data_IF_499153572296
#
_entry.id   IF_499153572296
#
_cell.length_a   1.000
_cell.length_b   1.000
_cell.length_c   1.000
_cell.angle_alpha   90.00
_cell.angle_beta   90.00
_cell.angle_gamma   90.00
#
_symmetry.space_group_name_H-M   'P 1'
#
loop_
_entity.id
_entity.type
_entity.pdbx_description
1 polymer ?
#
# COMPACT_ATOMS: atom_id res chain seq x y z
N UNK A 1 -3.38 -21.31 -76.19
CA UNK A 1 -3.84 -22.56 -76.83
C UNK A 1 -2.61 -23.49 -75.40
N UNK A 2 -4.44 -24.61 -75.44
CA UNK A 2 -3.80 -25.94 -74.52
C UNK A 2 -3.55 -25.36 -72.92
N UNK A 3 -4.86 -25.87 -71.90
CA UNK A 3 -4.85 -27.48 -72.00
C UNK A 3 -4.23 -27.89 -71.23
N UNK A 4 -4.10 -28.85 -70.40
CA UNK A 4 -5.54 -29.27 -69.32
C UNK A 4 -4.79 -30.22 -68.25
N UNK A 5 -5.52 -30.99 -67.17
CA UNK A 5 -5.39 -32.17 -65.88
C UNK A 5 -5.16 -31.39 -64.99
N UNK A 6 -6.79 -31.13 -63.68
CA UNK A 6 -7.77 -32.37 -63.19
C UNK A 6 -6.67 -32.19 -61.82
N UNK A 7 -7.43 -32.53 -60.87
CA UNK A 7 -8.01 -33.03 -60.01
C UNK A 7 -8.20 -32.71 -58.98
N UNK A 8 -9.75 -32.70 -59.12
CA UNK A 8 -11.02 -33.30 -58.35
C UNK A 8 -10.48 -33.43 -56.87
N UNK A 9 -10.78 -33.50 -55.95
CA UNK A 9 -12.02 -34.23 -55.15
C UNK A 9 -12.31 -33.37 -53.90
N UNK A 10 -13.45 -33.52 -53.43
CA UNK A 10 -14.40 -33.27 -52.57
C UNK A 10 -14.53 -31.88 -51.71
N UNK A 11 -15.41 -30.83 -51.60
CA UNK A 11 -16.59 -31.13 -50.44
C UNK A 11 -16.29 -31.16 -49.12
N UNK A 12 -17.14 -30.24 -48.78
CA UNK A 12 -17.90 -29.62 -48.51
C UNK A 12 -18.35 -28.76 -47.75
N UNK A 13 -18.76 -27.43 -47.26
CA UNK A 13 -19.38 -26.47 -46.41
C UNK A 13 -20.29 -27.29 -45.29
N UNK A 14 -20.63 -26.45 -44.75
CA UNK A 14 -20.07 -25.49 -43.30
C UNK A 14 -20.86 -26.41 -41.70
N UNK A 15 -20.10 -27.09 -40.86
CA UNK A 15 -20.49 -27.29 -40.01
C UNK A 15 -20.46 -25.68 -38.77
N UNK A 16 -21.84 -25.80 -38.82
CA UNK A 16 -22.07 -24.88 -37.35
C UNK A 16 -21.62 -25.80 -36.08
N UNK A 17 -20.69 -25.31 -35.26
CA UNK A 17 -20.90 -25.76 -33.90
C UNK A 17 -20.45 -24.56 -32.84
N UNK A 18 -20.94 -24.44 -32.25
CA UNK A 18 -21.29 -23.24 -31.04
C UNK A 18 -20.00 -24.05 -29.88
N UNK A 19 -18.85 -23.21 -29.86
CA UNK A 19 -18.02 -23.54 -28.84
C UNK A 19 -18.00 -22.52 -27.92
N UNK A 20 -19.21 -22.12 -27.17
CA UNK A 20 -19.32 -21.47 -25.85
C UNK A 20 -18.10 -21.06 -25.15
N UNK A 21 -17.51 -20.39 -25.44
CA UNK A 21 -16.23 -19.58 -25.30
C UNK A 21 -16.72 -19.44 -23.42
N UNK A 22 -16.63 -19.23 -22.00
CA UNK A 22 -17.26 -19.19 -20.92
C UNK A 22 -16.87 -17.40 -20.85
N UNK A 23 -18.23 -16.70 -20.74
CA UNK A 23 -17.49 -15.40 -20.74
C UNK A 23 -17.33 -15.45 -19.29
N UNK A 24 -15.97 -15.29 -18.71
CA UNK A 24 -15.26 -15.41 -17.12
C UNK A 24 -15.97 -14.13 -17.09
N UNK A 25 -16.72 -14.37 -15.37
CA UNK A 25 -17.87 -14.18 -14.84
C UNK A 25 -16.91 -12.92 -14.35
N UNK A 26 -17.23 -11.50 -14.49
CA UNK A 26 -16.71 -9.82 -14.67
C UNK A 26 -17.09 -10.43 -12.93
N UNK A 27 -16.22 -10.69 -12.29
CA UNK A 27 -15.92 -10.36 -10.48
C UNK A 27 -16.83 -9.52 -10.13
N UNK A 28 -18.27 -9.61 -9.80
CA UNK A 28 -19.23 -8.47 -9.63
C UNK A 28 -17.99 -7.28 -8.09
N UNK A 29 -17.89 -6.32 -8.55
CA UNK A 29 -16.76 -5.35 -8.08
C UNK A 29 -17.65 -5.19 -6.98
N UNK A 30 -16.70 -5.67 -5.48
CA UNK A 30 -17.84 -5.59 -4.32
C UNK A 30 -18.27 -4.08 -4.78
N UNK A 31 -19.42 -3.89 -4.31
CA UNK A 31 -20.40 -2.58 -3.95
C UNK A 31 -18.75 -1.91 -3.48
N UNK A 32 -18.48 -0.41 -4.22
CA UNK A 32 -17.97 0.56 -3.46
C UNK A 32 -18.71 1.47 -2.82
N UNK A 33 -18.18 0.86 -1.44
CA UNK A 33 -19.05 1.72 -0.06
C UNK A 33 -18.41 3.22 -0.29
N UNK A 34 -19.48 4.00 -0.42
CA UNK A 34 -19.24 5.10 -1.09
C UNK A 34 -17.68 5.96 -0.46
N UNK A 35 -17.40 6.63 -1.26
CA UNK A 35 -15.89 6.92 -0.84
C UNK A 35 -16.29 7.85 0.22
N UNK A 36 -15.67 7.31 1.71
CA UNK A 36 -15.91 7.71 3.07
C UNK A 36 -14.78 9.32 3.09
N UNK A 37 -15.74 10.15 3.17
CA UNK A 37 -15.34 11.60 3.23
C UNK A 37 -14.21 11.81 4.82
N UNK A 38 -13.59 12.75 4.43
CA UNK A 38 -12.52 12.58 5.55
C UNK A 38 -11.96 11.59 5.57
N UNK A 39 -11.42 10.85 4.83
CA UNK A 39 -10.54 9.96 5.23
C UNK A 39 -9.52 9.13 4.10
N UNK A 40 -8.32 8.65 4.54
CA UNK A 40 -7.26 9.33 3.55
C UNK A 40 -7.77 7.71 2.42
N UNK A 41 -7.16 7.72 1.16
CA UNK A 41 -7.79 7.33 0.13
C UNK A 41 -6.86 5.59 0.37
N UNK A 42 -6.28 5.68 1.21
CA UNK A 42 -5.74 3.93 1.45
C UNK A 42 -6.70 3.46 2.29
N UNK A 43 -6.95 4.22 3.34
CA UNK A 43 -7.80 3.56 4.37
C UNK A 43 -9.93 3.77 3.54
N UNK A 44 -9.58 4.48 3.09
CA UNK A 44 -11.41 3.53 1.98
C UNK A 44 -11.21 1.84 1.85
N UNK A 45 -10.68 1.60 1.97
CA UNK A 45 -10.71 -0.15 1.83
C UNK A 45 -10.63 -0.66 3.27
N UNK A 46 -10.27 0.06 4.05
CA UNK A 46 -10.32 -0.73 5.53
C UNK A 46 -11.99 -1.24 5.57
N UNK A 47 -11.84 -2.30 6.37
CA UNK A 47 -13.19 -3.02 7.30
C UNK A 47 -14.01 -1.62 8.19
N UNK A 48 -14.98 -1.26 8.09
CA UNK A 48 -15.73 -0.69 9.36
C UNK A 48 -15.56 -1.51 11.03
N UNK A 49 -14.47 -0.92 11.47
CA UNK A 49 -14.30 -1.35 12.89
C UNK A 49 -13.95 0.14 13.67
N UNK A 50 -14.30 0.42 14.84
CA UNK A 50 -14.71 1.80 15.19
C UNK A 50 -13.01 1.91 16.08
N UNK A 51 -12.15 0.45 16.63
CA UNK A 51 -11.23 0.42 16.95
C UNK A 51 -10.13 0.87 15.93
N UNK A 52 -10.05 0.52 14.67
CA UNK A 52 -9.67 1.10 13.80
C UNK A 52 -9.73 1.77 13.17
N UNK A 53 -10.80 2.35 13.05
CA UNK A 53 -11.06 4.16 12.20
C UNK A 53 -10.55 5.05 13.46
N UNK A 54 -10.72 5.24 14.84
CA UNK A 54 -9.82 5.79 15.96
C UNK A 54 -8.70 5.78 15.59
N UNK A 55 -7.69 4.84 15.01
CA UNK A 55 -6.26 4.85 14.81
C UNK A 55 -6.01 5.65 13.31
N UNK A 56 -7.20 5.51 12.61
CA UNK A 56 -7.09 6.31 11.62
C UNK A 56 -6.72 7.66 11.06
N UNK A 57 -7.79 8.03 12.48
CA UNK A 57 -8.07 9.96 12.74
C UNK A 57 -6.63 10.12 13.66
N UNK A 58 -6.16 9.07 14.76
CA UNK A 58 -4.82 9.72 15.04
C UNK A 58 -3.69 9.88 13.86
N UNK A 59 -3.66 9.15 12.96
CA UNK A 59 -2.62 9.03 12.18
C UNK A 59 -3.44 10.36 11.00
N UNK A 60 -4.41 10.85 10.47
CA UNK A 60 -4.34 12.31 10.05
C UNK A 60 -4.06 13.58 11.14
N UNK A 61 -4.39 13.32 12.74
CA UNK A 61 -4.08 14.24 13.40
C UNK A 61 -2.32 14.19 13.06
N UNK A 62 -1.77 13.02 12.64
CA UNK A 62 0.15 13.26 12.98
C UNK A 62 0.83 12.51 13.95
N UNK A 63 -0.21 11.79 14.82
CA UNK A 63 0.26 11.39 16.15
C UNK A 63 0.97 9.65 15.68
N UNK A 64 1.71 9.87 14.65
CA UNK A 64 2.48 8.08 14.19
C UNK A 64 2.75 7.18 15.57
N UNK A 65 3.56 7.95 16.42
CA UNK A 65 4.23 7.01 17.69
C UNK A 65 2.93 6.52 18.09
N UNK A 66 2.03 7.15 18.28
CA UNK A 66 0.75 6.45 19.27
C UNK A 66 0.24 5.18 17.92
N UNK A 67 0.29 5.44 17.01
CA UNK A 67 -0.25 4.42 15.89
C UNK A 67 0.45 3.35 15.33
N UNK A 68 1.54 3.70 15.83
CA UNK A 68 3.08 2.62 15.56
C UNK A 68 2.82 1.47 16.43
N UNK A 69 2.52 2.07 17.61
CA UNK A 69 2.31 0.90 18.88
C UNK A 69 0.99 0.45 19.10
N UNK A 70 -0.02 1.35 19.05
CA UNK A 70 -1.38 0.57 18.90
C UNK A 70 -1.91 -0.43 17.76
N UNK A 71 -1.93 0.23 16.70
CA UNK A 71 -1.83 -0.30 15.45
C UNK A 71 -1.34 -1.99 15.65
N UNK A 72 0.11 -2.74 15.94
CA UNK A 72 0.17 -3.84 16.40
C UNK A 72 -0.75 -4.56 17.08
N UNK A 73 -0.63 -4.05 18.58
CA UNK A 73 -1.61 -4.67 19.63
C UNK A 73 -3.11 -4.49 18.97
N UNK A 74 -4.02 -3.74 18.24
CA UNK A 74 -5.10 -3.96 17.58
C UNK A 74 -5.12 -5.21 16.78
N UNK A 75 -3.82 -5.63 15.82
CA UNK A 75 -3.86 -6.49 14.87
C UNK A 75 -3.62 -8.20 16.27
N UNK A 76 -3.13 -8.39 17.08
CA UNK A 76 -3.62 -9.02 18.24
C UNK A 76 -4.59 -9.50 18.93
N UNK A 77 -5.33 -7.86 19.22
CA UNK A 77 -6.54 -8.55 19.95
C UNK A 77 -7.49 -8.87 18.81
N UNK A 78 -7.68 -8.34 18.19
CA UNK A 78 -8.90 -8.32 17.11
C UNK A 78 -8.96 -9.87 16.32
N UNK A 79 -10.31 -10.41 16.34
CA UNK A 79 -10.47 -11.76 15.48
C UNK A 79 -10.81 -11.49 14.34
N UNK A 80 -10.59 -10.33 13.88
CA UNK A 80 -11.43 -10.57 12.16
C UNK A 80 -10.11 -10.21 11.30
N UNK A 81 -9.44 -11.23 10.70
CA UNK A 81 -8.32 -11.20 10.12
C UNK A 81 -8.49 -10.28 8.75
N UNK A 82 -9.74 -9.31 8.73
CA UNK A 82 -9.61 -8.08 7.70
C UNK A 82 -9.60 -6.99 8.62
N UNK A 83 -9.69 -6.90 9.61
CA UNK A 83 -9.48 -5.47 10.61
C UNK A 83 -7.20 -6.17 11.21
N UNK A 84 -6.95 -7.38 11.32
CA UNK A 84 -5.47 -7.00 11.47
C UNK A 84 -4.71 -6.76 10.54
N UNK A 85 -5.49 -7.02 9.07
CA UNK A 85 -4.67 -6.81 7.88
C UNK A 85 -4.45 -5.22 7.52
N UNK A 86 -5.56 -4.79 8.13
CA UNK A 86 -5.83 -3.12 7.65
C UNK A 86 -4.84 -2.41 8.93
N UNK A 87 -4.55 -2.76 9.91
CA UNK A 87 -4.37 -2.37 11.26
C UNK A 87 -2.13 -2.42 10.74
N UNK A 88 -2.13 -3.36 10.36
CA UNK A 88 -0.62 -4.20 9.81
C UNK A 88 -0.21 -3.67 8.45
N UNK A 89 -1.22 -3.17 7.74
CA UNK A 89 -1.01 -1.86 6.64
C UNK A 89 -0.75 -0.51 7.23
N UNK A 90 -1.50 0.08 8.28
CA UNK A 90 -1.60 1.46 8.68
C UNK A 90 -0.11 1.21 9.67
N UNK A 91 0.32 0.05 10.05
CA UNK A 91 1.12 0.02 10.88
C UNK A 91 3.02 0.37 10.09
N UNK A 92 2.75 -0.20 9.17
CA UNK A 92 3.93 -0.21 7.70
C UNK A 92 4.46 1.13 7.58
N UNK A 93 2.86 1.94 7.09
CA UNK A 93 3.16 3.06 6.53
C UNK A 93 3.47 4.31 7.67
N UNK A 94 3.77 4.44 8.97
CA UNK A 94 3.91 4.94 10.10
C UNK A 94 5.42 4.39 10.46
N UNK A 95 6.61 3.59 9.70
CA UNK A 95 7.59 3.49 10.16
C UNK A 95 8.80 4.48 9.40
N UNK A 96 9.79 5.19 10.16
CA UNK A 96 10.07 5.89 9.55
C UNK A 96 11.80 5.64 9.40
N UNK A 97 12.04 5.87 7.78
CA UNK A 97 13.11 5.22 7.58
C UNK A 97 14.46 5.41 8.16
N UNK A 98 15.16 4.26 9.00
CA UNK A 98 16.41 3.80 9.59
C UNK A 98 17.14 4.77 9.42
N UNK A 99 17.51 4.96 7.93
CA UNK A 99 18.99 5.89 7.42
C UNK A 99 18.58 7.46 7.35
N UNK A 100 17.20 7.77 7.58
CA UNK A 100 16.80 9.76 7.99
C UNK A 100 17.27 9.66 9.19
N UNK A 101 16.86 8.80 10.36
CA UNK A 101 16.89 8.85 11.75
C UNK A 101 18.73 8.78 12.00
N UNK A 102 19.53 8.35 11.15
CA UNK A 102 20.53 8.23 11.01
C UNK A 102 21.69 9.47 10.77
N UNK A 103 21.07 9.83 9.59
CA UNK A 103 21.54 11.22 9.12
C UNK A 103 21.09 12.10 10.26
N UNK A 104 19.64 12.40 10.89
CA UNK A 104 19.43 13.58 11.99
C UNK A 104 20.30 12.87 13.30
N UNK A 105 20.82 12.37 12.97
CA UNK A 105 21.54 11.60 14.30
C UNK A 105 23.36 12.42 14.40
N UNK A 106 23.45 11.98 13.15
CA UNK A 106 24.80 12.45 12.39
C UNK A 106 25.08 13.94 12.50
N UNK A 107 23.89 14.89 11.96
CA UNK A 107 23.75 16.02 12.01
C UNK A 107 23.63 16.51 13.48
N UNK A 108 22.89 16.19 14.09
CA UNK A 108 22.88 16.33 15.38
C UNK A 108 24.36 16.45 16.41
N UNK A 109 24.97 15.04 15.81
CA UNK A 109 26.39 15.04 16.49
C UNK A 109 27.34 16.01 16.27
N UNK A 110 27.26 16.09 14.71
CA UNK A 110 28.22 17.00 14.20
C UNK A 110 27.97 18.66 14.65
N UNK A 111 26.34 18.72 15.11
CA UNK A 111 26.24 20.10 15.43
C UNK A 111 26.93 20.40 16.73
N UNK A 112 26.68 19.58 17.67
CA UNK A 112 27.24 19.34 18.87
C UNK A 112 28.78 19.96 19.29
N UNK A 113 29.22 18.94 18.27
CA UNK A 113 30.28 19.13 18.08
C UNK A 113 31.42 20.28 17.48
N UNK A 114 30.60 21.07 16.64
CA UNK A 114 30.53 22.30 16.21
C UNK A 114 30.74 23.33 17.18
N UNK A 115 30.15 23.10 18.22
CA UNK A 115 29.00 23.96 19.70
C UNK A 115 30.43 24.21 20.38
N UNK A 116 30.50 23.01 20.86
CA UNK A 116 31.96 22.64 21.63
C UNK A 116 32.88 23.25 21.01
N UNK A 117 33.40 22.58 20.19
CA UNK A 117 34.61 23.11 19.72
C UNK A 117 34.49 24.76 19.44
N UNK A 118 33.76 25.18 19.00
CA UNK A 118 33.61 27.11 19.18
C UNK A 118 33.88 27.33 20.41
N UNK A 119 32.76 27.28 21.60
CA UNK A 119 33.23 27.85 23.01
C UNK A 119 34.72 27.69 23.62
N UNK A 120 35.12 26.24 23.40
CA UNK A 120 36.21 25.83 23.56
C UNK A 120 37.85 26.85 23.00
N UNK A 121 37.69 26.59 21.64
CA UNK A 121 38.44 27.54 21.11
C UNK A 121 38.20 29.14 20.92
N UNK A 122 36.72 29.27 21.33
CA UNK A 122 36.83 31.26 21.67
C UNK A 122 36.99 31.32 22.74
N UNK A 123 37.41 30.51 24.02
CA UNK A 123 37.78 30.29 25.41
C UNK A 123 39.02 30.69 25.28
N UNK A 124 39.93 30.25 24.27
CA UNK A 124 41.71 29.71 24.34
C UNK A 124 41.66 30.92 23.42
N UNK A 125 40.84 31.94 23.05
CA UNK A 125 41.67 33.14 22.55
C UNK A 125 41.91 34.31 23.63
N UNK A 126 43.36 34.98 23.72
CA UNK A 126 43.74 35.71 24.61
C UNK A 126 43.30 37.14 24.23
#
# INVERSE_FOLDING_TARGET
MSESSERTEASAEPSAEEDARPRKKRKKKGKAEARREGIPSFAQRFPRDPELDALVEVFERGDYGHVRVEAPRLAERTKSAAVRRAALELARRTRPDPLAVLMLLAACLLLVFFAAWYYTHRLDAP
#
